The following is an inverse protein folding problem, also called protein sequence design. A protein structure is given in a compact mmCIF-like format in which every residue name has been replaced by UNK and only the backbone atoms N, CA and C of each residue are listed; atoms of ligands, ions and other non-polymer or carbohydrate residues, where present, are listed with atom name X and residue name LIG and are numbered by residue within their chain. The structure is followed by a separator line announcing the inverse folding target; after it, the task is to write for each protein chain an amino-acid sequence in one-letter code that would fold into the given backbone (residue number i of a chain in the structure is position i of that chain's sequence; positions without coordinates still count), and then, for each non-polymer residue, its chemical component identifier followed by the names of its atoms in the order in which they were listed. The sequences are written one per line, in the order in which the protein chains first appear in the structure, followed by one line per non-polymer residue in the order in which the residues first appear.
data_IF_163462215240
#
_entry.id   IF_163462215240
#
_cell.length_a   1.000
_cell.length_b   1.000
_cell.length_c   1.000
_cell.angle_alpha   90.00
_cell.angle_beta   90.00
_cell.angle_gamma   90.00
#
_symmetry.space_group_name_H-M   'P 1'
#
loop_
_entity.id
_entity.type
_entity.pdbx_description
1 polymer ?
#
# COMPACT_ATOMS: atom_id res chain seq x y z
N UNK A 1 4.72 15.45 9.71
CA UNK A 1 5.88 15.67 9.19
C UNK A 1 6.70 14.36 8.51
N UNK A 2 7.46 13.97 7.44
CA UNK A 2 8.01 13.40 7.12
C UNK A 2 8.94 13.48 7.64
N UNK A 3 10.03 12.14 8.01
CA UNK A 3 11.07 12.36 9.13
C UNK A 3 12.37 12.69 8.26
N UNK A 4 13.58 13.39 8.58
CA UNK A 4 14.73 13.67 8.27
C UNK A 4 15.53 12.81 8.25
N UNK A 5 17.08 13.00 7.32
CA UNK A 5 18.02 11.70 7.73
C UNK A 5 18.90 12.07 6.44
N UNK A 6 20.20 11.44 7.67
CA UNK A 6 21.50 11.70 7.33
C UNK A 6 22.23 10.69 6.66
N UNK A 7 22.87 10.44 5.65
CA UNK A 7 23.58 9.52 5.17
C UNK A 7 25.70 9.62 5.37
N UNK A 8 25.82 8.76 5.98
CA UNK A 8 27.07 8.78 6.06
C UNK A 8 27.65 7.81 5.29
N UNK A 9 28.78 7.26 4.49
CA UNK A 9 29.25 6.30 3.63
C UNK A 9 30.51 6.38 3.99
N UNK A 10 30.79 5.36 4.60
CA UNK A 10 32.04 4.34 4.91
C UNK A 10 32.12 2.92 3.69
N UNK A 11 33.03 3.20 2.97
CA UNK A 11 33.16 2.28 1.48
C UNK A 11 34.74 2.61 1.34
N UNK A 12 35.77 1.44 1.96
CA UNK A 12 37.06 1.72 2.35
C UNK A 12 37.69 1.06 0.60
N UNK A 13 37.01 0.49 -0.01
CA UNK A 13 37.19 -0.16 -1.15
C UNK A 13 37.22 0.71 -2.39
N UNK A 14 36.34 2.18 -2.39
CA UNK A 14 36.06 3.25 -3.07
C UNK A 14 35.56 2.72 -4.78
N UNK A 15 34.27 2.17 -4.32
CA UNK A 15 33.69 1.41 -5.26
C UNK A 15 33.48 2.34 -5.83
N UNK A 16 33.45 1.57 -7.74
CA UNK A 16 32.72 3.29 -8.84
C UNK A 16 31.60 3.34 -8.55
N UNK A 17 30.47 2.39 -7.77
CA UNK A 17 29.06 2.34 -7.43
C UNK A 17 28.56 3.48 -5.92
N UNK A 18 29.62 3.91 -5.33
CA UNK A 18 29.01 4.37 -4.21
C UNK A 18 28.05 5.42 -4.59
N UNK A 19 28.29 6.72 -5.23
CA UNK A 19 27.46 7.48 -5.74
C UNK A 19 26.01 6.80 -5.84
N UNK A 20 26.02 5.78 -6.06
CA UNK A 20 24.57 5.21 -6.96
C UNK A 20 23.73 4.17 -6.08
N UNK A 21 24.56 3.62 -5.18
CA UNK A 21 24.66 3.17 -3.90
C UNK A 21 23.74 4.47 -2.59
N UNK A 22 24.85 5.24 -2.26
CA UNK A 22 23.97 6.48 -2.24
C UNK A 22 22.84 6.73 -2.47
N UNK A 23 22.35 7.09 -3.84
CA UNK A 23 21.05 7.46 -4.14
C UNK A 23 20.12 6.70 -3.72
N UNK A 24 20.47 4.95 -4.08
CA UNK A 24 19.65 4.05 -3.64
C UNK A 24 18.94 4.09 -2.64
N UNK A 25 20.08 4.05 -1.49
CA UNK A 25 19.52 4.16 -0.37
C UNK A 25 18.98 5.67 0.48
N UNK A 26 19.17 6.62 0.02
CA UNK A 26 18.36 7.74 -0.21
C UNK A 26 16.57 7.34 -0.18
N UNK A 27 16.76 6.66 -1.41
CA UNK A 27 15.40 6.21 -2.16
C UNK A 27 14.66 5.35 -1.12
N UNK A 28 15.22 4.62 -0.75
CA UNK A 28 14.87 3.63 0.32
C UNK A 28 14.32 4.60 1.62
N UNK A 29 15.02 5.21 1.70
CA UNK A 29 14.91 6.08 3.58
C UNK A 29 13.59 7.43 2.55
N UNK A 30 13.19 7.89 1.60
CA UNK A 30 12.55 8.17 1.33
C UNK A 30 11.47 7.71 1.33
N UNK A 31 11.18 6.18 0.74
CA UNK A 31 10.07 5.20 1.29
C UNK A 31 9.59 5.79 2.07
N UNK A 32 10.47 5.15 3.35
CA UNK A 32 10.37 4.87 4.58
C UNK A 32 9.56 6.15 5.26
N UNK A 33 10.20 7.09 4.56
CA UNK A 33 9.73 8.43 4.94
C UNK A 33 8.54 9.28 4.88
N UNK A 34 7.97 8.60 3.62
CA UNK A 34 7.12 8.15 2.90
C UNK A 34 5.67 7.48 3.55
N UNK A 35 5.94 6.70 4.81
CA UNK A 35 5.18 5.98 5.86
C UNK A 35 5.16 6.35 6.98
N UNK A 36 6.21 6.51 7.63
CA UNK A 36 6.83 7.61 9.07
C UNK A 36 7.01 8.70 8.99
N UNK A 37 6.46 9.25 10.23
CA UNK A 37 6.71 10.64 10.63
C UNK A 37 7.69 10.86 11.32
N UNK A 38 8.27 11.51 11.29
CA UNK A 38 9.08 11.79 13.15
C UNK A 38 9.35 13.30 13.15
N UNK A 39 9.67 13.32 14.22
CA UNK A 39 10.42 15.16 14.87
C UNK A 39 11.85 15.41 14.59
N UNK A 40 12.52 13.66 15.06
CA UNK A 40 14.41 13.84 15.06
C UNK A 40 14.80 13.39 13.41
N UNK A 41 15.83 13.56 13.20
CA UNK A 41 16.52 13.57 12.31
C UNK A 41 17.78 12.17 11.98
N UNK A 42 16.76 10.92 11.71
CA UNK A 42 17.86 9.30 11.31
C UNK A 42 19.37 9.67 10.71
N UNK A 43 20.44 9.54 11.68
CA UNK A 43 21.67 9.31 11.34
C UNK A 43 22.19 8.19 10.62
N UNK A 44 22.14 7.61 9.22
CA UNK A 44 22.42 6.69 8.70
C UNK A 44 24.23 6.20 8.54
N UNK A 45 24.54 5.01 9.17
CA UNK A 45 25.44 4.85 8.79
C UNK A 45 25.64 3.73 7.09
N UNK A 46 25.79 3.71 6.27
CA UNK A 46 26.10 3.10 5.33
C UNK A 46 27.63 2.45 5.11
N UNK A 47 27.43 1.19 5.20
CA UNK A 47 29.34 0.60 5.16
C UNK A 47 29.03 -0.43 3.81
N UNK A 48 30.36 -0.31 3.51
CA UNK A 48 30.40 -1.30 1.87
C UNK A 48 31.47 -2.03 2.62
N UNK A 49 31.18 -3.46 2.25
CA UNK A 49 32.27 -4.68 3.31
C UNK A 49 31.54 -5.74 3.28
N UNK A 50 32.28 -7.02 2.79
CA UNK A 50 32.48 -8.34 2.67
C UNK A 50 30.89 -9.01 3.80
N UNK A 51 30.57 -9.49 3.50
CA UNK A 51 28.88 -10.12 4.23
C UNK A 51 29.00 -11.71 3.89
N UNK A 52 28.71 -12.46 4.63
CA UNK A 52 28.42 -14.00 4.43
C UNK A 52 27.80 -14.07 3.27
N UNK A 53 28.03 -15.27 2.56
CA UNK A 53 27.50 -15.69 1.08
C UNK A 53 26.30 -15.83 1.21
N UNK A 54 25.52 -15.33 -0.26
CA UNK A 54 24.28 -15.10 0.24
C UNK A 54 23.61 -14.18 1.04
N UNK A 55 24.18 -12.86 1.57
CA UNK A 55 23.80 -11.94 2.27
C UNK A 55 23.73 -11.07 1.16
N UNK A 56 22.85 -10.18 0.78
CA UNK A 56 23.16 -8.92 0.13
C UNK A 56 23.25 -7.64 0.62
N UNK A 57 22.59 -7.68 1.89
CA UNK A 57 22.69 -6.65 3.15
C UNK A 57 22.18 -6.99 4.81
N UNK A 58 22.69 -5.98 5.37
CA UNK A 58 21.92 -6.32 6.45
C UNK A 58 22.12 -4.85 7.49
N UNK A 59 20.88 -4.75 7.95
CA UNK A 59 20.75 -3.26 8.75
C UNK A 59 20.32 -3.87 10.25
N UNK A 60 20.82 -2.66 11.52
CA UNK A 60 20.41 -2.86 12.69
C UNK A 60 20.30 -1.37 13.53
N UNK A 61 19.70 -1.14 14.34
CA UNK A 61 18.90 -0.44 15.21
C UNK A 61 20.76 0.32 15.89
N UNK A 62 21.50 1.61 15.87
CA UNK A 62 22.26 1.86 16.46
C UNK A 62 22.61 2.13 17.84
N UNK A 63 21.19 2.13 18.60
CA UNK A 63 20.88 1.76 19.59
C UNK A 63 19.46 1.34 20.40
N UNK A 64 19.08 1.22 20.66
CA UNK A 64 17.94 0.42 21.35
C UNK A 64 17.51 1.52 23.04
N UNK A 65 16.11 1.45 23.23
CA UNK A 65 16.18 2.23 24.21
C UNK A 65 14.88 1.33 25.17
N UNK A 66 14.96 1.13 26.21
CA UNK A 66 14.18 0.80 27.33
C UNK A 66 12.99 1.16 27.64
N UNK A 67 11.91 1.11 27.12
CA UNK A 67 10.18 1.32 27.29
C UNK A 67 9.61 0.73 28.08
N UNK A 68 10.10 -0.50 29.17
CA UNK A 68 9.41 -0.86 30.11
C UNK A 68 10.39 -2.53 30.36
N UNK A 69 9.10 -3.61 30.69
CA UNK A 69 9.42 -4.93 31.28
C UNK A 69 8.35 -5.52 31.24
N UNK A 70 8.45 -6.99 31.02
CA UNK A 70 7.34 -7.97 30.70
C UNK A 70 7.97 -9.26 31.49
N UNK A 71 7.17 -8.80 32.86
CA UNK A 71 7.66 -10.00 33.78
C UNK A 71 8.67 -9.44 34.52
N UNK A 72 9.96 -10.52 33.77
CA UNK A 72 11.72 -10.66 34.53
C UNK A 72 12.10 -9.85 33.36
N UNK A 73 12.07 -9.82 32.31
CA UNK A 73 12.17 -8.86 31.49
C UNK A 73 12.73 -7.65 30.80
N UNK A 74 13.72 -6.72 30.49
CA UNK A 74 13.46 -5.53 29.98
C UNK A 74 13.30 -5.33 28.31
N UNK A 75 12.09 -4.54 28.43
CA UNK A 75 11.41 -4.89 27.05
C UNK A 75 12.36 -3.32 26.03
N UNK A 76 13.12 -3.39 24.93
CA UNK A 76 13.53 -2.66 24.50
C UNK A 76 13.13 -2.13 23.00
N UNK A 77 13.23 -1.14 22.66
CA UNK A 77 12.52 -0.66 21.24
C UNK A 77 13.80 -0.17 20.51
N UNK A 78 13.60 0.17 19.18
CA UNK A 78 14.63 0.63 18.03
C UNK A 78 14.53 2.20 18.74
N UNK A 79 16.04 2.33 18.96
CA UNK A 79 16.47 3.86 18.96
C UNK A 79 15.75 4.79 18.01
N UNK A 80 15.83 4.49 16.52
CA UNK A 80 15.76 5.15 15.21
C UNK A 80 13.93 5.16 15.50
N UNK A 81 12.99 4.67 16.15
CA UNK A 81 11.76 4.20 16.65
C UNK A 81 11.57 5.82 17.88
N UNK A 82 11.71 5.63 18.09
CA UNK A 82 11.99 6.10 19.92
C UNK A 82 12.56 7.72 19.42
N UNK A 83 13.40 8.47 18.38
CA UNK A 83 14.30 9.31 18.21
C UNK A 83 13.03 10.12 17.11
N UNK A 84 12.23 9.01 16.41
CA UNK A 84 11.11 9.56 15.53
C UNK A 84 10.12 10.03 16.14
N UNK A 85 9.64 9.15 17.08
CA UNK A 85 8.33 9.30 18.25
C UNK A 85 8.68 10.79 19.00
N UNK A 86 9.99 11.06 19.16
CA UNK A 86 10.03 12.21 20.67
C UNK A 86 11.29 13.34 20.07
N UNK A 87 12.14 13.02 18.54
CA UNK A 87 12.78 14.02 18.55
C UNK A 87 14.42 14.11 19.27
N UNK A 88 14.29 12.88 20.56
CA UNK A 88 15.28 13.13 21.03
C UNK A 88 15.91 11.84 21.22
N UNK A 89 17.46 11.80 20.20
CA UNK A 89 18.25 11.66 19.83
C UNK A 89 18.89 10.83 20.99
N UNK A 90 19.05 9.54 21.24
CA UNK A 90 19.77 8.63 22.60
C UNK A 90 20.92 8.09 22.28
N UNK A 91 21.84 8.38 21.27
CA UNK A 91 22.98 7.82 21.06
C UNK A 91 23.59 9.15 20.68
N UNK A 92 23.61 10.34 20.62
CA UNK A 92 24.24 11.56 20.07
C UNK A 92 24.79 11.71 18.78
N UNK A 93 25.91 11.93 18.39
CA UNK A 93 26.51 11.32 17.35
C UNK A 93 26.36 10.17 16.31
N UNK A 94 26.80 9.70 17.37
CA UNK A 94 26.81 8.29 16.74
C UNK A 94 25.40 7.71 15.68
N UNK A 95 25.88 6.66 14.69
CA UNK A 95 24.48 6.27 13.41
C UNK A 95 23.36 5.62 14.41
N UNK A 96 22.04 6.30 14.50
CA UNK A 96 20.77 5.63 14.43
C UNK A 96 20.05 4.17 13.99
N UNK A 97 21.23 4.22 12.65
CA UNK A 97 21.05 3.22 12.00
C UNK A 97 21.76 2.51 11.22
N UNK A 98 23.03 1.78 11.58
CA UNK A 98 23.65 1.19 10.49
C UNK A 98 23.13 0.07 9.77
N UNK A 99 23.53 0.09 8.30
CA UNK A 99 23.34 -0.86 7.21
C UNK A 99 24.60 -1.00 6.82
N UNK A 100 24.91 -2.20 6.08
CA UNK A 100 26.09 -2.76 5.33
C UNK A 100 26.00 -3.24 4.37
N UNK A 101 25.89 -3.24 3.63
CA UNK A 101 25.82 -3.89 1.49
C UNK A 101 27.10 -4.67 1.99
N UNK A 102 26.81 -5.83 1.07
CA UNK A 102 28.13 -6.97 0.51
C UNK A 102 28.59 -6.02 -0.67
N UNK A 103 29.96 -5.58 -0.33
CA UNK A 103 31.06 -5.93 -1.17
C UNK A 103 30.99 -6.97 -2.59
N UNK A 104 30.40 -7.68 -2.08
CA UNK A 104 31.08 -8.88 -3.35
C UNK A 104 29.97 -9.03 -4.09
N UNK A 105 28.66 -8.30 -3.54
CA UNK A 105 26.97 -8.61 -4.38
C UNK A 105 26.97 -6.85 -5.04
N UNK A 106 27.62 -6.00 -4.72
CA UNK A 106 27.89 -4.56 -5.39
C UNK A 106 28.72 -4.94 -6.64
N UNK A 107 29.66 -5.65 -6.24
CA UNK A 107 30.52 -5.37 -7.45
C UNK A 107 30.10 -6.50 -8.61
N UNK A 108 29.65 -7.49 -8.24
CA UNK A 108 29.34 -9.00 -8.93
C UNK A 108 28.05 -8.42 -10.12
N UNK A 109 27.62 -7.13 -9.44
CA UNK A 109 25.86 -6.75 -10.57
C UNK A 109 24.70 -7.88 -9.74
N UNK A 110 24.90 -8.34 -8.70
CA UNK A 110 24.17 -9.44 -8.21
C UNK A 110 22.90 -8.49 -7.40
N UNK A 111 23.70 -7.23 -6.55
CA UNK A 111 22.72 -6.30 -6.31
C UNK A 111 23.17 -5.22 -7.18
N UNK A 112 21.54 -4.82 -8.00
CA UNK A 112 21.29 -4.11 -8.92
C UNK A 112 20.91 -2.20 -8.42
N UNK A 113 21.57 -1.61 -9.28
CA UNK A 113 21.39 -0.06 -8.77
C UNK A 113 20.91 0.64 -9.74
N UNK A 114 19.70 0.87 -10.02
CA UNK A 114 18.88 1.20 -10.61
C UNK A 114 19.48 2.92 -11.37
N UNK A 115 19.74 2.72 -12.91
CA UNK A 115 20.82 4.35 -13.06
C UNK A 115 19.36 5.52 -12.84
N UNK A 116 18.36 5.48 -12.62
CA UNK A 116 17.26 6.19 -12.41
C UNK A 116 16.39 5.55 -11.38
N UNK A 117 16.66 5.55 -9.87
CA UNK A 117 15.27 5.11 -9.37
C UNK A 117 13.99 5.28 -9.02
N UNK A 118 13.33 6.67 -9.78
CA UNK A 118 12.63 7.43 -9.99
C UNK A 118 11.26 6.93 -11.01
N UNK A 119 12.21 6.40 -11.79
CA UNK A 119 11.07 6.03 -12.93
C UNK A 119 11.28 4.56 -13.59
N UNK A 120 12.02 3.65 -13.09
CA UNK A 120 13.07 2.44 -13.90
C UNK A 120 12.30 1.46 -12.83
N UNK A 121 11.28 0.43 -13.46
CA UNK A 121 10.77 -0.89 -13.46
C UNK A 121 11.57 -1.96 -14.09
N UNK A 122 12.51 -1.83 -14.53
CA UNK A 122 13.26 -2.96 -15.40
C UNK A 122 14.62 -3.53 -13.87
N UNK A 123 14.12 -4.54 -14.08
CA UNK A 123 15.40 -5.44 -12.93
C UNK A 123 15.94 -6.29 -13.56
N UNK A 124 17.02 -6.87 -14.12
CA UNK A 124 17.49 -8.01 -14.60
C UNK A 124 17.20 -9.01 -13.82
N UNK A 125 17.02 -10.20 -14.35
CA UNK A 125 16.02 -11.38 -14.37
C UNK A 125 16.98 -12.30 -12.77
N UNK A 126 18.48 -12.06 -12.97
CA UNK A 126 19.28 -12.71 -12.12
C UNK A 126 19.82 -11.62 -11.03
N UNK A 127 19.02 -10.16 -11.17
CA UNK A 127 19.75 -9.35 -9.94
C UNK A 127 18.66 -8.96 -9.15
N UNK A 128 19.08 -8.34 -7.79
CA UNK A 128 18.41 -8.08 -6.67
C UNK A 128 18.20 -6.40 -6.76
N UNK A 129 16.85 -6.08 -6.75
CA UNK A 129 16.96 -4.84 -6.63
C UNK A 129 17.36 -4.57 -5.58
N UNK A 130 18.42 -2.81 -5.24
CA UNK A 130 19.00 -2.38 -4.30
C UNK A 130 17.95 -1.58 -3.72
N UNK A 131 16.97 -0.93 -4.21
CA UNK A 131 15.62 -0.37 -3.70
C UNK A 131 15.33 -1.14 -2.68
N UNK A 132 14.58 -2.49 -2.90
CA UNK A 132 14.02 -3.25 -2.61
C UNK A 132 14.67 -3.78 -1.29
N UNK A 133 15.73 -4.25 -1.27
CA UNK A 133 16.23 -4.97 -0.52
C UNK A 133 16.68 -3.90 0.86
N UNK A 134 17.39 -2.26 0.45
CA UNK A 134 17.44 -1.65 1.24
C UNK A 134 16.31 -0.83 2.22
N UNK A 135 15.33 -1.28 1.61
CA UNK A 135 13.56 -0.56 2.09
C UNK A 135 13.78 -2.39 2.82
N UNK A 136 13.74 -3.00 2.56
CA UNK A 136 13.25 -4.30 3.81
C UNK A 136 14.48 -4.18 4.91
N UNK A 137 16.02 -3.94 4.75
CA UNK A 137 16.77 -4.07 5.75
C UNK A 137 16.42 -2.78 6.46
N UNK A 138 15.93 -1.61 6.10
CA UNK A 138 15.55 -0.94 7.14
C UNK A 138 14.45 -1.31 8.15
N UNK A 139 13.55 -2.12 7.99
CA UNK A 139 12.51 -2.79 8.52
C UNK A 139 12.83 -3.17 9.34
N UNK A 140 13.91 -4.15 9.29
CA UNK A 140 14.95 -4.37 11.01
C UNK A 140 15.36 -3.57 11.44
N UNK A 141 16.50 -2.44 11.37
CA UNK A 141 16.62 -1.19 11.69
C UNK A 141 15.14 -0.34 12.63
N UNK A 142 14.32 -0.32 12.04
CA UNK A 142 13.05 0.24 12.76
C UNK A 142 12.44 -0.51 13.59
N UNK A 143 12.29 -1.73 13.62
CA UNK A 143 11.33 -2.83 14.22
C UNK A 143 11.97 -4.20 14.50
N UNK A 144 11.95 -5.01 13.36
CA UNK A 144 12.04 -6.42 13.16
C UNK A 144 13.48 -6.91 13.74
N UNK A 145 13.58 -6.60 14.94
CA UNK A 145 14.86 -6.99 15.62
C UNK A 145 15.02 -7.95 17.07
N UNK A 146 15.44 -8.90 17.39
CA UNK A 146 15.50 -9.17 18.90
C UNK A 146 16.49 -10.04 19.69
N UNK A 147 15.67 -10.64 20.34
CA UNK A 147 17.44 -11.51 20.72
C UNK A 147 16.63 -13.06 21.12
N UNK A 148 15.94 -13.51 20.22
CA UNK A 148 15.44 -14.76 20.61
C UNK A 148 16.75 -15.47 19.54
N UNK A 149 17.02 -16.75 20.31
CA UNK A 149 17.85 -17.63 19.53
C UNK A 149 17.56 -18.15 18.39
N UNK A 150 18.39 -17.81 17.65
CA UNK A 150 17.56 -18.46 15.93
C UNK A 150 18.05 -19.85 15.47
N UNK A 151 17.90 -20.82 16.40
CA UNK A 151 18.22 -22.19 15.70
C UNK A 151 17.06 -22.59 16.99
N UNK A 152 16.55 -22.21 18.19
CA UNK A 152 15.59 -23.05 18.97
C UNK A 152 14.26 -22.23 18.95
N UNK A 153 14.36 -20.67 18.99
CA UNK A 153 13.01 -19.91 19.12
C UNK A 153 12.99 -19.12 20.76
N UNK A 154 13.53 -19.76 21.67
CA UNK A 154 13.98 -19.21 22.57
C UNK A 154 13.61 -17.51 23.01
N UNK A 155 13.01 -16.96 23.49
CA UNK A 155 13.60 -15.83 24.12
C UNK A 155 14.81 -15.81 25.15
N UNK A 156 15.50 -14.31 25.03
CA UNK A 156 16.51 -14.34 26.79
C UNK A 156 15.83 -14.37 27.64
N UNK A 157 16.35 -14.45 28.96
CA UNK A 157 15.85 -14.45 30.22
C UNK A 157 15.37 -13.29 31.14
N UNK A 158 16.51 -12.43 30.27
CA UNK A 158 16.32 -10.87 31.10
C UNK A 158 16.29 -9.28 29.73
N UNK A 159 16.25 -10.02 29.06
CA UNK A 159 15.92 -8.55 27.95
C UNK A 159 14.57 -9.19 26.97
N UNK A 160 13.62 -8.77 26.26
CA UNK A 160 13.17 -8.66 24.91
C UNK A 160 13.25 -7.32 24.18
N UNK A 161 12.88 -7.22 22.81
CA UNK A 161 12.61 -6.16 22.05
C UNK A 161 10.86 -5.87 21.42
N UNK A 162 10.52 -5.39 21.37
CA UNK A 162 9.04 -5.00 21.36
C UNK A 162 8.56 -6.26 20.44
N UNK A 163 9.22 -6.51 19.34
CA UNK A 163 9.18 -7.69 18.57
C UNK A 163 9.20 -9.02 19.09
N UNK A 164 10.17 -9.30 19.79
CA UNK A 164 10.06 -10.62 20.62
C UNK A 164 9.17 -10.72 21.65
N UNK A 165 8.47 -9.75 22.39
CA UNK A 165 7.03 -9.54 22.76
C UNK A 165 6.60 -9.59 22.08
N UNK A 166 5.72 -9.81 21.14
CA UNK A 166 4.72 -9.82 20.35
C UNK A 166 4.96 -11.06 19.34
N UNK A 167 5.96 -11.52 18.86
CA UNK A 167 6.10 -12.96 18.22
C UNK A 167 6.17 -13.87 19.75
N UNK A 168 4.81 -14.87 19.47
CA UNK A 168 4.62 -16.34 19.53
C UNK A 168 5.36 -17.58 19.16
N UNK A 169 6.18 -18.55 19.88
CA UNK A 169 6.30 -19.63 19.56
C UNK A 169 5.15 -20.83 19.87
N UNK A 170 4.37 -21.61 19.06
CA UNK A 170 3.71 -22.76 19.36
C UNK A 170 4.29 -23.79 19.95
N UNK A 171 4.36 -24.20 20.71
CA UNK A 171 4.51 -26.04 21.41
C UNK A 171 4.95 -27.07 19.84
N UNK A 172 4.09 -26.13 18.64
CA UNK A 172 4.49 -27.35 17.65
C UNK A 172 5.61 -26.71 16.95
N UNK A 173 6.00 -25.73 17.47
CA UNK A 173 7.45 -25.27 16.66
C UNK A 173 7.06 -24.10 15.52
N UNK A 174 5.82 -23.85 15.64
CA UNK A 174 5.51 -22.63 14.47
C UNK A 174 5.91 -21.00 15.30
N UNK A 175 5.64 -20.37 14.67
CA UNK A 175 5.46 -18.81 15.60
C UNK A 175 4.53 -18.29 14.53
N UNK A 176 4.36 -17.46 15.42
CA UNK A 176 3.22 -16.12 14.89
C UNK A 176 3.25 -14.74 15.21
N UNK A 177 3.17 -13.89 14.84
CA UNK A 177 3.27 -12.20 15.36
C UNK A 177 1.93 -11.76 15.23
N UNK A 178 1.32 -11.24 16.73
CA UNK A 178 0.83 -11.27 17.87
C UNK A 178 0.10 -9.62 17.96
N UNK A 179 0.36 -9.06 17.10
CA UNK A 179 0.28 -7.40 17.13
C UNK A 179 -0.85 -7.36 16.46
N UNK A 180 -1.99 -6.06 17.36
CA UNK A 180 -3.24 -6.21 17.06
C UNK A 180 -3.31 -5.29 15.75
N UNK A 181 -2.39 -4.67 15.39
CA UNK A 181 -2.98 -3.65 13.70
C UNK A 181 -2.14 -4.82 12.92
N UNK A 182 -1.37 -5.73 12.63
CA UNK A 182 -1.01 -6.70 12.04
C UNK A 182 -2.10 -7.77 12.07
N UNK A 183 -2.38 -8.44 12.97
CA UNK A 183 -3.83 -9.25 13.25
C UNK A 183 -5.10 -8.78 12.42
N UNK A 184 -5.34 -7.74 12.45
CA UNK A 184 -6.31 -6.81 11.68
C UNK A 184 -6.16 -6.85 10.25
N UNK A 185 -5.00 -6.17 9.91
CA UNK A 185 -4.34 -6.51 8.34
C UNK A 185 -4.36 -7.83 7.86
N UNK A 186 -3.80 -8.30 8.61
CA UNK A 186 -4.11 -10.51 7.98
C UNK A 186 -4.93 -11.12 8.11
N UNK A 187 -5.76 -10.63 9.28
CA UNK A 187 -7.15 -11.11 9.37
C UNK A 187 -6.98 -12.01 10.42
N UNK A 188 -5.60 -12.89 10.56
CA UNK A 188 -5.51 -13.70 12.05
C UNK A 188 -4.01 -13.70 12.48
N UNK A 189 -3.53 -13.92 13.57
CA UNK A 189 -2.05 -13.71 13.95
C UNK A 189 -1.16 -14.02 12.93
N UNK A 190 -0.16 -13.44 12.53
CA UNK A 190 0.87 -13.49 11.24
C UNK A 190 1.92 -14.59 11.36
N UNK A 191 1.73 -15.26 10.07
CA UNK A 191 3.05 -16.61 10.55
C UNK A 191 3.99 -15.71 10.30
N UNK A 192 4.95 -16.02 11.35
CA UNK A 192 6.32 -15.89 11.07
C UNK A 192 7.38 -16.64 11.15
N UNK A 193 8.27 -16.71 10.11
CA UNK A 193 9.12 -17.87 9.33
C UNK A 193 10.05 -18.57 10.86
N UNK A 194 9.81 -20.12 10.30
CA UNK A 194 10.52 -21.05 11.44
C UNK A 194 11.58 -21.61 10.53
N UNK A 195 11.31 -21.00 9.17
CA UNK A 195 12.84 -21.67 7.87
C UNK A 195 13.91 -21.58 8.70
N UNK A 196 14.82 -22.78 8.80
CA UNK A 196 16.21 -22.58 9.15
C UNK A 196 16.64 -21.82 7.87
N UNK A 197 16.88 -20.55 7.60
CA UNK A 197 17.05 -19.74 6.99
C UNK A 197 18.62 -18.74 7.32
N UNK A 198 18.72 -19.03 8.51
CA UNK A 198 20.23 -17.80 9.54
C UNK A 198 19.11 -16.56 10.18
N UNK A 199 17.66 -16.21 9.68
CA UNK A 199 16.95 -15.11 9.91
C UNK A 199 15.95 -15.43 10.55
N UNK A 200 15.34 -16.93 10.83
CA UNK A 200 14.06 -17.09 11.26
C UNK A 200 13.62 -16.39 12.47
N UNK A 201 12.47 -16.43 12.36
CA UNK A 201 11.79 -15.93 13.79
C UNK A 201 11.96 -14.06 13.79
N UNK A 202 12.70 -13.78 12.71
CA UNK A 202 12.73 -12.40 12.05
C UNK A 202 12.18 -11.75 10.85
N UNK A 203 11.28 -12.51 10.31
CA UNK A 203 10.61 -12.50 9.39
C UNK A 203 9.31 -13.00 9.17
N UNK A 204 8.46 -12.56 8.21
CA UNK A 204 6.75 -13.13 7.91
C UNK A 204 6.68 -14.17 7.35
N UNK A 205 6.08 -14.90 7.20
CA UNK A 205 5.49 -15.90 6.60
C UNK A 205 6.61 -17.23 6.19
N UNK A 206 6.24 -18.10 5.76
CA UNK A 206 7.03 -19.68 5.46
C UNK A 206 6.63 -20.36 4.45
N UNK A 207 5.76 -19.82 3.53
CA UNK A 207 4.57 -20.67 2.51
C UNK A 207 4.78 -19.68 1.38
N UNK A 208 4.60 -20.30 0.31
CA UNK A 208 4.60 -19.47 -0.84
C UNK A 208 3.25 -19.45 -1.22
N UNK A 209 2.74 -18.40 -1.85
CA UNK A 209 1.44 -18.15 -2.20
C UNK A 209 0.43 -17.07 -0.74
N UNK A 210 0.77 -16.62 0.38
CA UNK A 210 0.12 -16.40 1.67
C UNK A 210 1.15 -14.85 1.51
N UNK A 211 0.05 -14.49 2.27
CA UNK A 211 0.36 -12.63 2.21
C UNK A 211 1.55 -12.07 2.83
N UNK A 212 1.29 -12.60 3.91
CA UNK A 212 2.78 -12.60 4.73
C UNK A 212 3.88 -13.07 4.03
N UNK A 213 3.87 -14.00 3.22
CA UNK A 213 5.26 -14.11 2.60
C UNK A 213 5.81 -13.56 1.37
N UNK A 214 4.18 -12.76 1.22
CA UNK A 214 4.17 -11.43 0.02
C UNK A 214 4.96 -10.14 -0.21
N UNK A 215 4.67 -10.47 2.19
CA UNK A 215 5.04 -8.81 2.42
C UNK A 215 6.65 -8.12 2.05
N UNK A 216 6.62 -7.28 2.20
CA UNK A 216 8.42 -7.06 2.11
C UNK A 216 9.34 -7.57 2.96
N UNK A 217 8.98 -8.22 4.58
CA UNK A 217 9.85 -8.52 4.99
C UNK A 217 9.95 -10.11 5.26
N UNK A 218 9.11 -10.24 3.94
CA UNK A 218 8.85 -11.68 3.77
C UNK A 218 10.13 -12.95 4.53
N UNK A 219 9.95 -13.69 4.90
CA UNK A 219 10.79 -15.22 5.59
C UNK A 219 11.40 -16.39 4.27
N UNK A 220 10.87 -16.49 3.04
CA UNK A 220 11.37 -16.72 1.91
C UNK A 220 12.13 -15.96 1.03
N UNK A 221 12.67 -15.07 1.42
CA UNK A 221 13.61 -14.29 0.43
C UNK A 221 13.25 -13.73 -0.80
N UNK A 222 13.79 -12.27 -1.27
CA UNK A 222 13.23 -11.14 -2.00
C UNK A 222 13.61 -12.00 -3.34
N UNK A 223 12.81 -12.27 -4.33
CA UNK A 223 12.50 -12.57 -6.29
C UNK A 223 13.66 -11.45 -6.26
N UNK A 224 14.30 -12.21 -7.27
CA UNK A 224 15.71 -11.28 -8.12
C UNK A 224 14.30 -11.01 -9.45
N UNK A 225 14.70 -10.74 -10.10
CA UNK A 225 13.97 -9.66 -11.20
C UNK A 225 12.79 -9.13 -10.97
N UNK A 226 12.57 -8.62 -9.42
CA UNK A 226 11.35 -8.26 -8.90
C UNK A 226 11.74 -7.09 -8.24
N UNK A 227 10.70 -6.04 -8.67
CA UNK A 227 10.72 -5.04 -7.33
C UNK A 227 9.55 -5.13 -6.21
N UNK A 228 10.18 -5.21 -5.11
CA UNK A 228 8.87 -5.34 -4.19
C UNK A 228 8.94 -3.94 -2.59
N UNK A 229 7.69 -3.44 -2.50
CA UNK A 229 7.09 -2.12 -2.26
C UNK A 229 6.71 -2.65 -0.44
N UNK A 230 6.60 -1.65 -0.05
CA UNK A 230 5.92 -2.25 1.57
C UNK A 230 4.69 -2.20 1.46
N UNK A 231 4.34 -3.16 2.25
CA UNK A 231 3.07 -3.83 2.12
C UNK A 231 1.94 -3.11 3.35
N UNK A 232 0.97 -2.88 3.17
CA UNK A 232 -0.48 -2.35 4.43
C UNK A 232 0.42 -3.10 5.78
N UNK A 233 0.86 -5.04 5.63
CA UNK A 233 0.78 -5.82 6.59
C UNK A 233 2.49 -5.29 6.99
N UNK A 234 3.68 -4.87 6.48
CA UNK A 234 4.41 -4.21 6.77
C UNK A 234 4.29 -3.14 7.54
N UNK A 235 3.68 -1.86 7.41
CA UNK A 235 3.09 -1.30 7.79
C UNK A 235 2.62 -1.36 9.31
N UNK A 236 1.57 -2.50 9.42
CA UNK A 236 0.66 -2.53 10.61
C UNK A 236 1.24 -3.35 11.47
N UNK A 237 2.59 -3.68 11.12
CA UNK A 237 3.83 -4.59 11.76
C UNK A 237 4.47 -3.39 12.53
N UNK A 238 4.88 -2.99 11.78
CA UNK A 238 6.09 -1.30 12.19
C UNK A 238 4.82 -0.74 13.34
N UNK A 239 3.51 -0.58 12.77
CA UNK A 239 2.56 0.26 13.88
C UNK A 239 2.92 -0.14 15.60
N UNK A 240 2.48 -2.03 15.47
CA UNK A 240 2.62 -2.40 16.71
C UNK A 240 3.90 -2.74 17.29
N UNK A 241 4.74 -2.15 16.42
CA UNK A 241 6.15 -1.95 17.08
C UNK A 241 6.74 -0.46 17.78
N UNK A 242 5.66 0.06 17.53
CA UNK A 242 5.67 1.45 18.01
C UNK A 242 5.78 2.51 16.80
N UNK A 243 6.11 2.36 15.59
CA UNK A 243 6.60 3.38 14.86
C UNK A 243 5.52 4.31 14.61
N UNK A 244 5.77 5.60 14.31
CA UNK A 244 5.06 6.64 14.10
C UNK A 244 4.42 6.39 12.49
N UNK A 245 3.89 5.19 12.04
CA UNK A 245 3.19 4.82 11.12
C UNK A 245 1.96 6.19 10.79
N UNK A 246 1.88 7.13 9.76
CA UNK A 246 1.21 8.07 9.24
C UNK A 246 0.03 7.63 9.12
N UNK A 247 -0.82 8.38 9.50
CA UNK A 247 -2.33 8.34 9.02
C UNK A 247 -2.82 8.84 8.13
N UNK A 248 -4.44 8.57 7.07
CA UNK A 248 -4.66 8.74 5.90
C UNK A 248 -4.20 10.31 6.27
N UNK A 249 -4.41 11.01 4.73
CA UNK A 249 -4.28 12.46 4.34
C UNK A 249 -5.30 13.24 5.12
N UNK A 250 -4.79 14.38 5.56
CA UNK A 250 -5.70 14.87 6.68
C UNK A 250 -5.96 16.41 5.94
N UNK A 251 -6.90 17.12 6.85
CA UNK A 251 -7.29 18.73 6.64
C UNK A 251 -6.30 19.80 6.99
N UNK A 252 -5.68 20.66 6.31
CA UNK A 252 -5.39 21.99 7.22
C UNK A 252 -4.35 22.37 7.65
N UNK A 253 -3.36 21.22 7.73
CA UNK A 253 -1.73 21.03 7.98
C UNK A 253 -1.25 20.66 6.75
N UNK A 254 -0.16 20.90 6.07
CA UNK A 254 1.11 20.65 5.20
C UNK A 254 0.98 19.48 5.86
N UNK A 255 0.44 18.70 4.29
CA UNK A 255 1.23 17.24 4.34
C UNK A 255 2.33 17.20 3.99
N UNK A 256 2.60 15.60 4.49
CA UNK A 256 3.65 14.80 4.37
C UNK A 256 3.77 14.36 2.84
N UNK A 257 5.35 14.15 1.75
CA UNK A 257 5.23 13.02 0.83
C UNK A 257 4.28 11.73 1.33
N UNK A 258 4.00 10.98 2.12
CA UNK A 258 2.93 9.86 2.38
C UNK A 258 1.30 10.43 2.39
N UNK A 259 1.73 11.54 3.29
CA UNK A 259 -0.15 11.86 2.87
C UNK A 259 -0.96 12.38 1.45
N UNK A 260 0.68 13.16 0.93
CA UNK A 260 0.30 13.09 -0.78
C UNK A 260 0.27 12.07 -1.65
N UNK A 261 1.19 10.48 -1.17
CA UNK A 261 1.07 9.17 -1.91
C UNK A 261 0.05 8.81 -0.98
N UNK A 262 -0.99 8.96 -0.09
CA UNK A 262 -2.11 8.34 0.44
C UNK A 262 -3.17 8.95 -0.44
N UNK A 263 -3.34 10.29 -1.01
CA UNK A 263 -4.01 10.78 -1.73
C UNK A 263 -4.08 10.07 -2.92
N UNK A 264 -2.63 9.85 -3.98
CA UNK A 264 -2.59 9.38 -5.05
C UNK A 264 -3.46 7.88 -5.24
N UNK A 265 -3.15 7.05 -3.82
CA UNK A 265 -3.12 5.81 -3.87
C UNK A 265 -5.28 5.76 -3.52
N UNK A 266 -5.69 6.44 -3.23
CA UNK A 266 -6.78 6.52 -2.43
C UNK A 266 -7.54 6.96 -4.01
N UNK A 267 -6.91 8.47 -4.47
CA UNK A 267 -7.86 8.78 -5.94
C UNK A 267 -7.02 8.06 -7.19
N UNK A 268 -6.10 8.17 -7.70
CA UNK A 268 -5.68 7.45 -8.41
C UNK A 268 -5.49 6.09 -8.72
N UNK A 269 -5.07 5.44 -7.50
CA UNK A 269 -5.26 3.95 -7.53
C UNK A 269 -3.86 3.17 -7.67
N UNK A 270 -2.43 4.35 -7.48
CA UNK A 270 -1.39 3.72 -7.95
C UNK A 270 -0.32 4.80 -6.98
N UNK A 271 0.81 4.67 -6.49
CA UNK A 271 1.55 5.49 -5.51
C UNK A 271 1.76 6.54 -6.26
N UNK A 272 2.07 8.01 -5.88
CA UNK A 272 2.66 8.91 -6.16
C UNK A 272 4.25 8.57 -6.41
N UNK A 273 4.68 9.25 -7.45
CA UNK A 273 6.66 8.73 -7.15
C UNK A 273 7.05 9.75 -6.41
N UNK A 274 8.34 9.86 -6.17
CA UNK A 274 9.22 10.89 -5.58
C UNK A 274 9.02 12.26 -5.63
N UNK A 275 9.17 12.19 -7.25
CA UNK A 275 9.24 13.41 -8.16
C UNK A 275 7.75 14.26 -8.03
N UNK A 276 6.57 13.57 -8.22
CA UNK A 276 5.54 13.68 -7.87
C UNK A 276 4.56 14.62 -6.74
N UNK A 277 5.53 13.76 -5.58
CA UNK A 277 5.39 13.94 -4.25
C UNK A 277 6.12 15.15 -3.76
N UNK A 278 7.32 15.75 -3.76
CA UNK A 278 8.28 16.54 -4.20
C UNK A 278 7.24 17.93 -4.82
N UNK A 279 7.54 17.29 -6.04
CA UNK A 279 6.46 18.83 -6.58
C UNK A 279 5.29 19.13 -5.59
N UNK A 280 4.49 18.79 -4.79
CA UNK A 280 3.39 18.68 -4.13
C UNK A 280 3.59 19.45 -2.85
N UNK A 281 4.66 19.03 -2.61
CA UNK A 281 5.45 19.84 -0.90
C UNK A 281 5.81 20.62 -1.13
N UNK A 282 6.48 21.25 -2.36
CA UNK A 282 7.31 22.68 -3.01
C UNK A 282 6.12 23.17 -3.02
N UNK A 283 4.87 23.01 -3.47
CA UNK A 283 4.00 23.88 -3.86
C UNK A 283 3.21 24.01 -2.55
N UNK A 284 3.38 23.48 -1.38
CA UNK A 284 2.93 23.73 -0.08
C UNK A 284 3.54 24.67 0.69
N UNK A 285 5.02 24.45 0.22
CA UNK A 285 5.81 25.05 1.00
C UNK A 285 5.67 26.88 0.23
N UNK A 286 5.33 26.69 -0.47
CA UNK A 286 5.49 27.79 -1.30
C UNK A 286 4.01 28.54 -0.84
N UNK A 287 2.90 28.17 -0.18
CA UNK A 287 1.81 28.51 0.83
C UNK A 287 0.74 27.86 0.18
N UNK A 288 0.53 27.14 -1.08
CA UNK A 288 -0.17 26.46 -1.57
C UNK A 288 -1.24 25.31 -0.30
N UNK A 289 -2.25 25.39 0.05
CA UNK A 289 -3.19 24.88 0.61
C UNK A 289 -3.39 23.22 0.55
N UNK A 290 -3.34 22.17 1.35
CA UNK A 290 -3.19 20.80 1.05
C UNK A 290 -4.78 20.55 0.41
N UNK A 291 -5.57 21.37 0.86
CA UNK A 291 -6.85 21.23 -0.03
C UNK A 291 -6.83 21.50 -1.32
N UNK A 292 -6.54 22.40 -2.31
CA UNK A 292 -5.54 22.40 -3.34
C UNK A 292 -5.28 21.60 -3.98
N UNK A 293 -4.12 20.57 -2.91
CA UNK A 293 -3.14 19.43 -3.75
C UNK A 293 -4.41 18.65 -4.74
N UNK A 294 -5.15 17.80 -3.37
CA UNK A 294 -6.46 17.18 -3.12
C UNK A 294 -7.39 17.43 -4.47
N UNK A 295 -7.62 18.68 -4.36
CA UNK A 295 -8.41 18.82 -5.66
C UNK A 295 -7.59 18.77 -6.69
N UNK A 296 -6.52 19.06 -6.99
CA UNK A 296 -5.86 18.77 -8.12
C UNK A 296 -5.54 17.93 -9.00
N UNK A 297 -5.54 16.18 -7.61
CA UNK A 297 -4.99 15.21 -8.01
C UNK A 297 -6.55 14.58 -8.60
N UNK A 298 -7.80 14.95 -8.02
CA UNK A 298 -8.75 14.52 -7.39
C UNK A 298 -9.77 14.96 -9.41
N UNK A 299 -9.81 15.98 -9.70
CA UNK A 299 -10.01 17.17 -10.77
C UNK A 299 -8.55 16.64 -12.14
N UNK A 300 -7.74 16.03 -11.70
CA UNK A 300 -6.40 15.21 -12.64
C UNK A 300 -7.41 14.51 -14.08
N UNK A 301 -6.55 15.15 -14.89
CA UNK A 301 -6.73 14.03 -16.39
C UNK A 301 -6.58 12.34 -16.15
N UNK A 302 -5.76 12.65 -15.15
CA UNK A 302 -5.89 10.72 -14.87
C UNK A 302 -6.29 10.58 -14.12
N UNK A 303 -7.58 11.28 -13.39
CA UNK A 303 -8.63 10.78 -12.61
C UNK A 303 -9.85 10.74 -13.35
N UNK A 304 -9.98 11.50 -14.63
CA UNK A 304 -10.73 11.63 -15.43
C UNK A 304 -10.93 10.44 -16.29
N UNK A 305 -9.44 9.99 -16.92
CA UNK A 305 -9.44 8.84 -17.72
C UNK A 305 -9.18 7.59 -17.26
N UNK A 306 -9.26 7.25 -15.91
CA UNK A 306 -9.00 5.86 -15.79
C UNK A 306 -9.87 5.69 -14.32
N UNK A 307 -10.31 6.63 -13.39
CA UNK A 307 -10.83 6.68 -12.25
C UNK A 307 -12.37 6.92 -12.57
N UNK A 308 -12.83 7.91 -12.72
CA UNK A 308 -14.27 8.30 -12.96
C UNK A 308 -14.97 7.15 -13.74
N UNK A 309 -14.77 6.53 -14.92
CA UNK A 309 -15.46 5.52 -15.63
C UNK A 309 -15.84 4.08 -15.15
N UNK A 310 -14.41 3.91 -14.20
CA UNK A 310 -14.97 2.81 -12.97
C UNK A 310 -16.14 3.01 -12.07
N UNK A 311 -15.63 4.20 -11.51
CA UNK A 311 -16.84 4.83 -10.42
C UNK A 311 -18.41 4.99 -11.32
N UNK A 312 -18.69 4.97 -12.53
CA UNK A 312 -19.76 5.26 -13.16
C UNK A 312 -20.17 3.79 -13.94
N UNK A 313 -19.10 2.67 -13.87
CA UNK A 313 -19.33 1.69 -14.56
C UNK A 313 -19.72 0.60 -13.45
N UNK A 314 -19.09 0.99 -12.41
CA UNK A 314 -19.53 0.00 -10.90
C UNK A 314 -21.44 0.55 -10.43
N UNK A 315 -21.20 2.09 -10.59
CA UNK A 315 -22.73 2.73 -10.33
C UNK A 315 -23.93 2.15 -11.27
N UNK A 316 -23.67 1.78 -12.10
CA UNK A 316 -24.54 1.26 -13.47
C UNK A 316 -24.62 -0.10 -13.21
N UNK A 317 -23.35 -0.86 -13.13
CA UNK A 317 -23.51 -2.53 -12.97
C UNK A 317 -24.32 -2.88 -12.16
N UNK A 318 -23.96 -2.15 -10.61
CA UNK A 318 -24.14 -2.94 -9.44
C UNK A 318 -25.04 -1.79 -7.99
N UNK A 319 -25.22 -0.66 -8.80
CA UNK A 319 -26.09 0.15 -7.95
C UNK A 319 -25.45 0.84 -6.75
N UNK A 320 -23.78 0.72 -7.06
CA UNK A 320 -23.25 1.15 -5.85
C UNK A 320 -21.73 1.74 -6.49
N UNK A 321 -21.30 2.29 -5.68
CA UNK A 321 -19.70 3.08 -5.95
C UNK A 321 -18.86 1.66 -5.33
N UNK A 322 -17.52 1.68 -6.11
CA UNK A 322 -16.76 0.68 -5.73
C UNK A 322 -16.20 0.53 -4.64
N UNK A 323 -15.91 -0.63 -3.69
CA UNK A 323 -15.01 -0.56 -2.56
C UNK A 323 -12.82 -0.50 -3.23
N UNK A 324 -12.62 0.25 -2.28
CA UNK A 324 -11.23 0.20 -2.43
C UNK A 324 -10.21 -0.82 -3.28
N UNK A 325 -10.52 -2.32 -2.98
CA UNK A 325 -9.73 -3.07 -3.86
C UNK A 325 -10.44 -2.82 -5.51
N UNK A 326 -11.97 -3.42 -5.45
CA UNK A 326 -12.37 -3.25 -6.68
C UNK A 326 -11.94 -2.40 -7.65
N UNK A 327 -11.57 -0.80 -7.32
CA UNK A 327 -11.86 0.27 -7.66
C UNK A 327 -9.84 0.20 -7.77
N UNK A 328 -9.24 -0.14 -7.31
CA UNK A 328 -7.96 -0.57 -7.26
C UNK A 328 -7.65 -1.50 -8.92
N UNK A 329 -8.76 -2.67 -8.61
CA UNK A 329 -8.00 -3.76 -9.72
C UNK A 329 -8.56 -3.39 -11.07
N UNK A 330 -9.60 -2.66 -11.06
CA UNK A 330 -10.46 -1.85 -12.49
C UNK A 330 -9.73 -1.22 -12.51
N UNK A 331 -9.13 -0.13 -12.10
CA UNK A 331 -8.11 0.78 -12.84
C UNK A 331 -7.27 0.88 -13.66
N UNK A 332 -6.75 -0.42 -12.57
CA UNK A 332 -5.22 -1.00 -13.45
C UNK A 332 -5.59 -1.78 -14.30
N UNK A 333 -6.86 -2.67 -14.43
CA UNK A 333 -7.02 -3.21 -15.74
C UNK A 333 -7.43 -2.40 -17.03
N UNK A 334 -7.66 -1.38 -16.65
CA UNK A 334 -8.10 -0.10 -17.94
C UNK A 334 -6.78 0.87 -18.26
N UNK A 335 -5.91 0.69 -17.65
CA UNK A 335 -4.50 1.28 -18.18
C UNK A 335 -4.24 0.68 -19.45
N UNK A 336 -4.31 -0.53 -19.51
CA UNK A 336 -4.04 -1.51 -20.27
C UNK A 336 -4.82 -1.95 -21.68
N UNK A 337 -6.28 -2.08 -20.75
CA UNK A 337 -7.49 -2.20 -21.44
C UNK A 337 -8.53 -1.41 -22.05
N UNK A 338 -9.24 -2.07 -22.73
CA UNK A 338 -10.90 -1.02 -23.09
C UNK A 338 -11.80 -0.94 -21.92
N UNK A 339 -12.30 0.63 -22.00
CA UNK A 339 -14.00 0.14 -20.61
C UNK A 339 -14.86 -0.95 -21.25
N UNK A 340 -14.31 -1.25 -22.55
CA UNK A 340 -15.70 -2.17 -22.95
C UNK A 340 -14.87 -3.83 -22.36
N UNK A 341 -13.45 -3.78 -22.66
CA UNK A 341 -13.24 -5.30 -22.23
C UNK A 341 -13.36 -5.59 -20.32
N UNK A 342 -13.15 -4.12 -19.95
CA UNK A 342 -13.52 -4.00 -18.48
C UNK A 342 -15.10 -4.40 -18.25
N UNK A 343 -15.61 -3.86 -18.66
CA UNK A 343 -16.98 -4.05 -18.38
C UNK A 343 -17.61 -5.67 -18.67
N UNK A 344 -17.23 -6.30 -19.97
CA UNK A 344 -17.47 -7.90 -20.26
C UNK A 344 -16.55 -8.22 -18.93
N UNK A 345 -15.84 -7.81 -17.76
CA UNK A 345 -15.16 -8.93 -16.76
C UNK A 345 -16.35 -8.60 -15.68
N UNK A 346 -16.94 -7.15 -15.52
CA UNK A 346 -18.49 -7.12 -14.46
C UNK A 346 -19.00 -8.15 -15.38
N UNK A 347 -20.05 -8.35 -16.46
CA UNK A 347 -20.61 -9.05 -17.13
C UNK A 347 -20.61 -10.42 -16.73
N UNK A 348 -19.13 -10.85 -16.85
CA UNK A 348 -18.73 -12.28 -16.43
C UNK A 348 -18.65 -12.50 -14.34
N UNK A 349 -18.77 -11.28 -14.07
CA UNK A 349 -18.85 -11.64 -12.39
C UNK A 349 -19.73 -12.37 -11.66
N UNK A 350 -19.95 -13.15 -10.95
CA UNK A 350 -20.39 -13.34 -9.82
C UNK A 350 -21.26 -12.44 -9.17
N UNK A 351 -20.47 -11.54 -9.16
CA UNK A 351 -21.86 -10.33 -8.44
C UNK A 351 -22.71 -9.91 -9.86
N UNK A 352 -22.52 -9.94 -10.49
CA UNK A 352 -23.60 -9.48 -11.67
C UNK A 352 -24.35 -10.75 -11.77
N UNK A 353 -23.88 -11.54 -11.91
CA UNK A 353 -24.89 -13.00 -12.48
C UNK A 353 -25.70 -13.09 -10.90
N UNK A 354 -25.22 -12.47 -10.04
CA UNK A 354 -25.97 -12.93 -8.68
C UNK A 354 -27.30 -11.32 -8.64
N UNK A 355 -26.97 -10.45 -9.16
CA UNK A 355 -27.41 -9.23 -9.07
C UNK A 355 -28.72 -9.11 -9.68
N UNK A 356 -28.24 -9.92 -11.32
CA UNK A 356 -29.18 -9.98 -12.39
C UNK A 356 -29.75 -11.13 -13.15
N UNK A 357 -28.83 -12.04 -12.54
CA UNK A 357 -29.46 -13.51 -13.14
C UNK A 357 -29.21 -13.96 -14.25
N UNK A 358 -29.23 -13.22 -15.41
CA UNK A 358 -28.93 -13.43 -16.72
C UNK A 358 -27.90 -12.20 -17.38
N UNK A 359 -26.57 -13.03 -17.97
CA UNK A 359 -25.76 -12.24 -19.28
C UNK A 359 -26.60 -11.78 -20.83
N UNK A 360 -27.90 -12.21 -20.47
CA UNK A 360 -28.46 -11.96 -21.70
C UNK A 360 -29.11 -10.18 -21.63
N UNK A 361 -29.75 -9.53 -22.65
CA UNK A 361 -30.24 -8.42 -22.57
C UNK A 361 -32.11 -8.37 -22.43
N UNK A 362 -32.67 -8.34 -20.90
CA UNK A 362 -33.65 -8.31 -20.81
C UNK A 362 -34.15 -7.17 -20.00
N UNK A 363 -35.53 -7.05 -19.75
CA UNK A 363 -36.42 -5.79 -19.35
C UNK A 363 -36.07 -5.82 -18.01
N UNK A 364 -35.52 -6.28 -17.03
CA UNK A 364 -35.75 -6.63 -15.92
C UNK A 364 -34.41 -5.73 -16.01
N UNK A 365 -33.13 -6.08 -16.40
CA UNK A 365 -31.72 -5.76 -16.65
C UNK A 365 -31.08 -4.41 -16.93
N UNK A 366 -32.18 -3.86 -18.29
CA UNK A 366 -32.50 -2.51 -18.53
C UNK A 366 -32.86 -1.80 -17.56
N UNK A 367 -33.80 -2.69 -16.76
CA UNK A 367 -34.39 -1.19 -15.84
C UNK A 367 -33.86 -1.30 -14.66
N UNK A 368 -32.99 -2.25 -14.51
CA UNK A 368 -32.16 -1.57 -13.05
C UNK A 368 -30.71 -1.07 -13.74
N UNK A 369 -30.44 -0.93 -14.65
CA UNK A 369 -29.33 0.01 -16.11
C UNK A 369 -30.08 1.57 -15.58
N UNK A 370 -31.43 1.30 -16.07
CA UNK A 370 -32.13 2.84 -16.07
C UNK A 370 -32.12 3.66 -14.78
N UNK A 371 -32.21 2.93 -13.24
CA UNK A 371 -32.19 3.22 -12.07
C UNK A 371 -30.92 3.51 -11.40
N UNK A 372 -30.25 2.87 -11.80
CA UNK A 372 -28.64 2.88 -11.34
C UNK A 372 -28.44 4.32 -11.83
N UNK A 373 -28.22 4.36 -13.26
CA UNK A 373 -28.21 5.48 -14.17
C UNK A 373 -28.58 6.77 -13.66
N UNK A 374 -30.11 6.44 -13.51
CA UNK A 374 -30.63 7.88 -14.11
C UNK A 374 -31.44 8.20 -13.21
N UNK A 375 -31.76 6.93 -11.72
CA UNK A 375 -32.45 6.84 -10.94
C UNK A 375 -34.43 7.26 -10.88
N UNK A 376 -34.28 6.34 -12.53
CA UNK A 376 -35.78 6.58 -12.93
C UNK A 376 -35.87 5.08 -13.59
N UNK A 377 -37.02 4.78 -13.95
CA UNK A 377 -37.58 3.99 -14.57
C UNK A 377 -37.80 3.76 -16.21
N UNK A 378 -36.73 3.14 -17.30
CA UNK A 378 -37.15 2.77 -18.90
C UNK A 378 -38.59 3.23 -19.16
N UNK A 379 -39.04 3.91 -20.32
CA UNK A 379 -40.29 3.61 -20.63
C UNK A 379 -40.31 2.47 -21.74
N UNK A 380 -41.39 1.76 -21.92
CA UNK A 380 -41.47 0.48 -22.43
C UNK A 380 -41.01 0.85 -24.20
N UNK A 381 -40.81 2.21 -24.55
CA UNK A 381 -40.17 2.16 -25.93
C UNK A 381 -38.91 2.26 -25.80
N UNK A 382 -38.17 2.84 -24.92
CA UNK A 382 -36.74 2.62 -24.48
C UNK A 382 -36.10 1.52 -24.21
N UNK A 383 -37.16 0.65 -23.27
CA UNK A 383 -36.76 -0.85 -23.08
C UNK A 383 -36.57 -1.21 -24.79
N UNK A 384 -37.74 -1.46 -25.48
CA UNK A 384 -37.82 -2.59 -26.77
C UNK A 384 -36.42 -1.65 -27.67
N UNK A 385 -36.39 -0.63 -27.54
CA UNK A 385 -34.76 0.06 -28.41
C UNK A 385 -33.87 -0.50 -28.11
N UNK A 386 -33.48 -0.89 -27.20
CA UNK A 386 -32.12 -1.67 -26.49
C UNK A 386 -32.00 -2.92 -26.82
N UNK A 387 -33.23 -3.46 -27.13
CA UNK A 387 -33.46 -4.78 -27.13
C UNK A 387 -33.14 -4.94 -28.56
N UNK A 388 -33.89 -4.30 -29.48
CA UNK A 388 -33.99 -4.37 -31.01
C UNK A 388 -32.49 -3.42 -31.84
N UNK A 389 -31.66 -3.01 -30.67
CA UNK A 389 -30.22 -3.01 -31.38
C UNK A 389 -28.81 -4.01 -31.78
N UNK A 390 -29.25 -4.89 -30.93
CA UNK A 390 -28.87 -6.17 -31.06
C UNK A 390 -27.43 -5.90 -30.26
N UNK A 391 -27.27 -5.43 -29.59
CA UNK A 391 -25.66 -4.82 -28.31
C UNK A 391 -26.19 -5.94 -27.76
N UNK A 392 -24.55 -6.37 -27.37
CA UNK A 392 -24.23 -7.48 -25.87
C UNK A 392 -23.98 -6.32 -24.67
N UNK A 393 -24.39 -7.28 -23.62
CA UNK A 393 -24.86 -6.36 -22.05
C UNK A 393 -23.78 -5.33 -21.57
N UNK A 394 -22.60 -5.76 -22.07
CA UNK A 394 -21.40 -5.04 -21.79
C UNK A 394 -21.41 -3.76 -22.34
N UNK A 395 -21.70 -4.05 -23.63
CA UNK A 395 -21.66 -3.12 -25.07
C UNK A 395 -22.79 -1.56 -24.16
N UNK A 396 -24.00 -2.07 -23.66
CA UNK A 396 -25.48 -1.81 -23.38
C UNK A 396 -24.67 -0.81 -22.29
N UNK A 397 -23.97 -1.56 -21.05
CA UNK A 397 -23.70 -1.20 -19.91
C UNK A 397 -22.46 0.34 -20.16
N UNK A 398 -21.64 -0.53 -21.29
CA UNK A 398 -20.62 1.54 -21.44
C UNK A 398 -21.63 2.09 -21.86
N UNK A 399 -22.78 1.75 -22.49
CA UNK A 399 -23.38 2.99 -22.97
C UNK A 399 -23.83 4.01 -22.40
N UNK A 400 -24.81 3.40 -21.16
CA UNK A 400 -25.14 3.84 -20.41
C UNK A 400 -24.14 4.17 -19.07
N UNK A 401 -22.94 3.72 -18.72
CA UNK A 401 -22.04 4.40 -17.82
C UNK A 401 -21.62 5.59 -18.32
N UNK A 402 -21.14 6.17 -19.77
CA UNK A 402 -20.77 7.13 -20.42
C UNK A 402 -21.58 7.75 -21.38
N UNK A 403 -22.85 7.73 -21.31
CA UNK A 403 -23.55 8.80 -21.90
C UNK A 403 -23.57 9.81 -21.35
N UNK A 404 -23.63 10.93 -22.37
CA UNK A 404 -23.41 12.30 -22.05
C UNK A 404 -24.76 12.94 -20.88
N UNK A 405 -25.77 11.93 -20.46
CA UNK A 405 -26.51 12.33 -19.65
C UNK A 405 -26.00 11.44 -18.31
N UNK A 406 -25.34 10.79 -18.13
CA UNK A 406 -25.13 10.09 -16.93
C UNK A 406 -23.80 11.09 -16.53
N UNK A 407 -22.93 10.88 -17.60
CA UNK A 407 -21.62 11.56 -16.96
C UNK A 407 -22.23 13.44 -16.24
N UNK A 408 -22.56 14.18 -17.36
CA UNK A 408 -23.17 14.95 -16.72
C UNK A 408 -24.40 15.23 -15.35
N UNK A 409 -25.18 14.04 -15.13
CA UNK A 409 -25.39 13.58 -13.77
C UNK A 409 -24.49 12.92 -12.46
N UNK A 410 -23.64 12.33 -12.98
CA UNK A 410 -22.71 11.98 -11.95
C UNK A 410 -21.79 12.57 -11.57
N UNK A 411 -20.91 13.32 -12.73
CA UNK A 411 -19.82 14.50 -12.35
C UNK A 411 -19.67 14.75 -10.95
N UNK A 412 -20.67 15.37 -9.98
CA UNK A 412 -20.38 16.13 -9.23
C UNK A 412 -20.32 14.61 -7.62
N UNK A 413 -20.96 14.22 -7.91
CA UNK A 413 -21.34 12.66 -6.92
C UNK A 413 -19.86 11.92 -7.06
N UNK A 414 -18.92 11.42 -8.47
CA UNK A 414 -18.33 10.87 -8.24
C UNK A 414 -16.77 12.14 -7.63
N UNK A 415 -16.88 13.73 -7.71
CA UNK A 415 -16.23 14.42 -7.47
C UNK A 415 -16.44 14.51 -5.83
N UNK A 416 -16.97 14.12 -5.67
CA UNK A 416 -17.52 13.78 -4.56
C UNK A 416 -16.68 12.66 -3.54
N UNK A 417 -17.27 11.46 -4.00
CA UNK A 417 -16.21 10.31 -4.09
C UNK A 417 -14.95 10.67 -3.71
N UNK A 418 -14.33 10.49 -4.75
CA UNK A 418 -12.91 10.91 -5.01
C UNK A 418 -12.52 12.19 -3.96
N UNK A 419 -13.26 13.20 -3.88
CA UNK A 419 -12.93 14.31 -2.57
C UNK A 419 -12.61 13.64 -1.49
N UNK A 420 -14.29 12.72 -0.59
CA UNK A 420 -14.28 12.23 0.18
C UNK A 420 -12.40 10.92 0.43
N UNK A 421 -12.26 10.50 -0.39
CA UNK A 421 -11.28 9.41 -0.68
C UNK A 421 -9.61 10.04 -0.66
N UNK A 422 -9.75 11.15 -0.94
CA UNK A 422 -8.95 12.08 -0.89
C UNK A 422 -8.54 12.46 0.44
N UNK A 423 -9.34 12.99 1.32
CA UNK A 423 -9.41 12.90 3.02
C UNK A 423 -9.44 11.81 4.02
N UNK A 424 -9.41 10.74 3.19
CA UNK A 424 -9.50 9.76 4.20
C UNK A 424 -10.93 9.63 4.63
N UNK A 425 -11.95 9.60 4.18
CA UNK A 425 -13.40 9.84 4.78
C UNK A 425 -14.38 9.00 3.55
N UNK A 426 -13.52 8.75 2.58
CA UNK A 426 -14.65 7.68 1.42
C UNK A 426 -15.41 6.84 2.53
N UNK A 427 -16.54 6.82 1.52
CA UNK A 427 -17.85 5.51 2.20
C UNK A 427 -17.76 4.75 0.81
N UNK A 428 -17.49 3.50 1.07
CA UNK A 428 -17.42 2.80 -0.26
C UNK A 428 -18.55 2.02 -0.23
N UNK A 429 -19.49 2.59 0.55
CA UNK A 429 -20.64 1.67 0.16
C UNK A 429 -22.09 2.70 -0.24
N UNK A 430 -23.43 1.68 -0.75
CA UNK A 430 -24.43 2.41 -0.74
C UNK A 430 -24.18 3.07 -2.67
N UNK A 431 -25.31 3.75 -2.94
CA UNK A 431 -25.62 4.29 -4.51
C UNK A 431 -24.78 5.60 -4.81
N UNK A 432 -24.26 5.34 -6.14
CA UNK A 432 -23.86 6.95 -6.50
C UNK A 432 -25.20 7.68 -6.84
N UNK A 433 -25.94 7.38 -7.24
CA UNK A 433 -27.14 8.04 -7.77
C UNK A 433 -28.10 7.63 -6.89
N UNK A 434 -28.67 8.25 -5.88
CA UNK A 434 -30.22 7.68 -5.08
C UNK A 434 -31.17 7.36 -6.16
N UNK A 435 -32.16 5.89 -5.84
CA UNK A 435 -33.08 6.15 -6.59
C UNK A 435 -34.10 6.89 -6.36
N UNK A 436 -35.38 7.20 -7.16
CA UNK A 436 -36.05 8.54 -6.79
C UNK A 436 -36.93 7.39 -5.75
N UNK A 437 -37.37 7.87 -4.55
CA UNK A 437 -38.06 7.28 -3.54
C UNK A 437 -39.87 7.57 -4.09
N UNK A 438 -40.28 6.77 -5.16
CA UNK A 438 -41.85 6.23 -5.30
C UNK A 438 -42.48 6.27 -3.97
N UNK A 439 -42.52 7.05 -3.54
CA UNK A 439 -43.98 7.18 -2.27
C UNK A 439 -44.81 6.03 -2.89
N UNK A 440 -45.07 4.70 -2.33
CA UNK A 440 -45.52 3.71 -3.14
C UNK A 440 -44.97 2.40 -3.38
N UNK A 441 -43.73 2.03 -2.98
CA UNK A 441 -43.45 0.26 -3.33
C UNK A 441 -42.52 0.55 -1.56
N UNK A 442 -43.09 0.32 -0.33
CA UNK A 442 -42.46 -0.55 0.53
C UNK A 442 -42.10 -1.65 -0.08
N UNK A 443 -40.97 -1.72 0.76
CA UNK A 443 -40.44 -3.12 1.03
C UNK A 443 -40.10 -4.45 -0.36
N UNK A 444 -38.77 -4.30 -0.71
CA UNK A 444 -38.19 -5.36 -0.94
C UNK A 444 -36.65 -5.48 -0.35
N UNK A 445 -36.65 -5.00 1.14
CA UNK A 445 -35.86 -5.41 2.39
C UNK A 445 -36.43 -5.93 3.17
N UNK A 446 -36.70 -7.71 2.86
CA UNK A 446 -37.12 -9.04 3.63
C UNK A 446 -37.22 -9.85 2.34
N UNK A 447 -35.95 -10.64 2.33
CA UNK A 447 -36.17 -12.54 2.02
C UNK A 447 -34.77 -12.72 2.29
N UNK A 448 -34.12 -13.32 3.67
CA UNK A 448 -33.14 -14.01 3.72
C UNK A 448 -33.97 -14.67 5.06
N UNK A 449 -34.47 -15.56 5.01
CA UNK A 449 -34.42 -16.81 5.70
C UNK A 449 -33.94 -18.13 5.32
#
# INVERSE_FOLDING_TARGET
MTFAYTIALNDPGQSSQAAALVRSLSVALDTWSNYLGGYGTINIQLNVQPLQTGVLAQAAPGTQVQTGTDGGRVVFQSGAITELLTGADANGIAPDVSITVNSQALTSGQLYLRADPSVSSFIPSRSYDAITVLTHELGHAFGVVGYRNTSTGARADSAESVWDKLVVVEPDGTAVFTGAHAVAAYGAPVPVTTIQNGSQYYHLGSVSGDAASAALMTGLGLPAGTIRGVSDLDLAVLKDLGAPVLGAATTGSQDTGYQINSVYRAVLQRSASLSEQQFWLAQETAGVAPNHVRTAITTSAEADAYVDPIVRLYSVAFGRVPDQGGLNAHVNALQGNSLFSVAANFVKSPEFAQLHGATSVTDTLLQSFYANALGRFGSAGELESWKASGRSVEAILVGFSESPEFQGRSQAKVQAFLDAAAHGAANYTGPLIEPIAVQGIANQTAAWE
#
